data_IF_938842397374
#
_entry.id   IF_938842397374
#
_cell.length_a   1.000
_cell.length_b   1.000
_cell.length_c   1.000
_cell.angle_alpha   90.00
_cell.angle_beta   90.00
_cell.angle_gamma   90.00
#
_symmetry.space_group_name_H-M   'P 1'
#
loop_
_entity.id
_entity.type
_entity.pdbx_description
1 polymer ?
#
# COMPACT_ATOMS: atom_id res chain seq x y z
N UNK A 1 -12.68 34.49 -20.83
CA UNK A 1 -13.27 33.34 -21.47
C UNK A 1 -12.23 32.55 -22.52
N UNK A 2 -11.84 32.44 -22.76
CA UNK A 2 -10.35 31.52 -23.33
C UNK A 2 -9.56 30.93 -22.44
N UNK A 3 -9.24 31.79 -21.12
CA UNK A 3 -8.44 30.84 -20.16
C UNK A 3 -9.12 29.92 -19.34
N UNK A 4 -10.39 29.91 -19.34
CA UNK A 4 -11.29 28.64 -18.43
C UNK A 4 -11.12 27.43 -19.56
N UNK A 5 -11.16 27.64 -20.79
CA UNK A 5 -11.27 26.38 -21.82
C UNK A 5 -9.76 25.53 -21.45
N UNK A 6 -8.73 26.82 -21.78
CA UNK A 6 -6.81 26.01 -21.00
C UNK A 6 -7.20 25.01 -19.96
N UNK A 7 -7.29 25.42 -18.67
CA UNK A 7 -7.57 25.13 -17.82
C UNK A 7 -8.50 23.69 -17.50
N UNK A 8 -9.66 23.79 -18.55
CA UNK A 8 -10.21 22.42 -18.28
C UNK A 8 -9.88 21.35 -19.55
N UNK A 9 -9.13 22.21 -20.57
CA UNK A 9 -8.43 20.95 -21.13
C UNK A 9 -7.20 20.31 -20.09
N UNK A 10 -6.32 20.86 -19.57
CA UNK A 10 -5.65 20.48 -18.78
C UNK A 10 -5.52 19.44 -17.72
N UNK A 11 -6.69 19.66 -16.67
CA UNK A 11 -7.43 19.03 -15.86
C UNK A 11 -7.79 17.75 -16.61
N UNK A 12 -8.63 17.83 -17.57
CA UNK A 12 -9.05 16.23 -18.35
C UNK A 12 -7.72 15.88 -18.73
N UNK A 13 -6.76 16.08 -19.01
CA UNK A 13 -5.75 15.37 -19.43
C UNK A 13 -4.58 14.67 -18.52
N UNK A 14 -4.87 15.43 -16.70
CA UNK A 14 -4.67 14.81 -15.68
C UNK A 14 -5.86 14.13 -15.40
N UNK A 15 -7.07 13.77 -15.59
CA UNK A 15 -7.97 12.96 -15.23
C UNK A 15 -7.92 11.80 -16.13
N UNK A 16 -7.55 12.14 -17.17
CA UNK A 16 -7.29 10.93 -18.42
C UNK A 16 -6.25 9.85 -18.02
N UNK A 17 -4.99 10.44 -16.96
CA UNK A 17 -4.36 9.62 -16.37
C UNK A 17 -2.97 9.32 -17.70
N UNK A 18 -1.83 8.71 -16.96
CA UNK A 18 -0.67 8.23 -17.77
C UNK A 18 -0.98 7.26 -18.51
N UNK A 19 -1.10 7.36 -19.99
CA UNK A 19 -0.73 6.28 -20.74
C UNK A 19 -0.16 4.73 -20.16
N UNK A 20 0.99 5.20 -19.75
CA UNK A 20 1.69 3.88 -19.28
C UNK A 20 0.94 2.75 -18.17
N UNK A 21 0.37 3.36 -17.31
CA UNK A 21 -0.82 2.81 -16.50
C UNK A 21 -1.68 2.07 -16.55
N UNK A 22 -2.42 2.22 -18.44
CA UNK A 22 -3.46 1.38 -18.67
C UNK A 22 -3.95 0.17 -18.85
N UNK A 23 -2.46 -0.27 -19.13
CA UNK A 23 -2.54 -1.90 -19.05
C UNK A 23 -1.95 -2.53 -17.35
N UNK A 24 -1.91 -1.64 -16.66
CA UNK A 24 -2.22 -2.26 -14.85
C UNK A 24 -3.88 -1.89 -14.91
N UNK A 25 -4.26 -0.79 -14.88
CA UNK A 25 -6.02 0.11 -14.62
C UNK A 25 -6.86 -1.88 -14.94
N UNK A 26 -6.55 -2.19 -16.51
CA UNK A 26 -7.07 -3.22 -17.68
C UNK A 26 -7.24 -4.09 -16.48
N UNK A 27 -5.46 -4.89 -16.34
CA UNK A 27 -5.50 -5.98 -15.12
C UNK A 27 -6.31 -5.90 -13.94
N UNK A 28 -6.07 -4.48 -13.10
CA UNK A 28 -7.03 -4.50 -11.90
C UNK A 28 -8.21 -4.92 -12.25
N UNK A 29 -8.72 -4.34 -13.17
CA UNK A 29 -10.49 -4.40 -13.44
C UNK A 29 -10.54 -5.97 -13.86
N UNK A 30 -9.97 -6.58 -14.36
CA UNK A 30 -9.53 -8.25 -14.79
C UNK A 30 -9.40 -8.92 -13.73
N UNK A 31 -9.02 -8.53 -11.96
CA UNK A 31 -8.70 -9.37 -11.00
C UNK A 31 -7.24 -10.14 -11.72
N UNK A 32 -6.64 -9.23 -12.54
CA UNK A 32 -5.34 -9.95 -13.05
C UNK A 32 -4.15 -9.99 -12.25
N UNK A 33 -3.71 -10.32 -11.07
CA UNK A 33 -2.52 -9.28 -10.06
C UNK A 33 -1.39 -9.67 -10.94
N UNK A 34 -1.03 -11.01 -11.41
CA UNK A 34 0.32 -10.90 -11.95
C UNK A 34 0.87 -9.83 -12.80
N UNK A 35 -0.37 -9.54 -13.88
CA UNK A 35 -0.32 -8.74 -15.12
C UNK A 35 -0.43 -7.17 -14.91
N UNK A 36 -1.08 -7.07 -13.50
CA UNK A 36 -0.86 -5.56 -13.05
C UNK A 36 0.27 -5.19 -12.32
N UNK A 37 0.36 -6.60 -11.41
CA UNK A 37 1.80 -6.49 -11.17
C UNK A 37 3.23 -5.93 -12.22
N UNK A 38 3.06 -6.87 -12.88
CA UNK A 38 4.29 -6.44 -14.27
C UNK A 38 4.25 -5.48 -15.17
N UNK A 39 2.77 -4.91 -15.25
CA UNK A 39 2.56 -3.41 -15.86
C UNK A 39 3.19 -2.49 -14.76
N UNK A 40 3.34 -2.49 -13.48
CA UNK A 40 3.89 -1.65 -12.98
C UNK A 40 5.41 -1.70 -12.90
N UNK A 41 5.48 -2.80 -12.72
CA UNK A 41 6.94 -3.27 -13.58
C UNK A 41 7.99 -2.75 -14.20
N UNK A 42 7.39 -2.93 -15.08
CA UNK A 42 7.84 -2.49 -16.06
C UNK A 42 7.81 -0.65 -16.06
N UNK A 43 7.22 -0.18 -15.55
CA UNK A 43 7.20 1.42 -15.51
C UNK A 43 8.24 1.65 -14.59
N UNK A 44 8.30 1.18 -13.29
CA UNK A 44 9.36 0.89 -12.59
C UNK A 44 11.14 0.60 -13.11
N UNK A 45 10.97 -0.76 -13.54
CA UNK A 45 12.23 -0.73 -14.87
C UNK A 45 12.58 0.51 -15.22
N UNK A 46 11.67 1.49 -15.96
CA UNK A 46 11.97 2.77 -16.88
C UNK A 46 12.28 3.38 -16.01
N UNK A 47 11.28 4.10 -15.34
CA UNK A 47 11.71 5.06 -14.18
C UNK A 47 11.65 4.79 -12.60
N UNK A 48 12.70 4.14 -12.09
CA UNK A 48 12.61 3.96 -10.45
C UNK A 48 12.20 4.44 -9.69
N UNK A 49 12.16 5.96 -9.79
CA UNK A 49 11.85 7.02 -8.86
C UNK A 49 9.88 6.95 -8.98
N UNK A 50 9.40 6.28 -10.33
CA UNK A 50 8.27 6.54 -10.30
C UNK A 50 7.30 6.82 -8.89
N UNK A 51 6.94 7.25 -8.04
CA UNK A 51 5.92 6.87 -6.80
C UNK A 51 4.91 6.60 -7.19
N UNK A 52 3.90 7.38 -8.70
CA UNK A 52 2.97 6.83 -8.71
C UNK A 52 3.19 4.91 -8.96
N UNK A 53 3.68 4.57 -9.97
CA UNK A 53 4.31 3.07 -9.92
C UNK A 53 4.19 2.62 -8.49
N UNK A 54 4.66 2.91 -7.85
CA UNK A 54 5.48 2.10 -6.70
C UNK A 54 3.98 1.75 -5.88
N UNK A 55 3.45 2.81 -5.71
CA UNK A 55 2.05 3.26 -5.12
C UNK A 55 1.16 1.92 -5.58
N UNK A 56 1.22 1.95 -7.17
CA UNK A 56 -0.03 1.04 -7.86
C UNK A 56 0.30 -0.17 -7.75
N UNK A 57 1.72 -0.71 -7.48
CA UNK A 57 2.64 -2.13 -7.17
C UNK A 57 2.05 -2.41 -5.85
N UNK A 58 2.31 -1.76 -4.87
CA UNK A 58 2.11 -1.54 -3.35
C UNK A 58 0.89 -2.40 -3.30
N UNK A 59 -0.57 -1.41 -4.16
CA UNK A 59 -1.59 -1.88 -3.83
C UNK A 59 -2.25 -2.71 -4.32
N UNK A 60 -1.68 -3.53 -5.48
CA UNK A 60 -1.89 -4.71 -6.38
C UNK A 60 -1.36 -6.05 -5.40
N UNK A 61 -0.32 -5.57 -4.46
CA UNK A 61 -0.15 -6.48 -3.42
C UNK A 61 -1.01 -7.02 -2.59
N UNK A 62 -1.06 -5.62 -1.86
CA UNK A 62 -2.21 -5.51 -0.94
C UNK A 62 -3.75 -6.34 -1.57
N UNK A 63 -3.72 -6.08 -2.86
CA UNK A 63 -4.98 -6.95 -3.09
C UNK A 63 -5.22 -8.10 -3.44
N UNK A 64 -3.76 -8.58 -3.50
CA UNK A 64 -3.65 -10.11 -3.76
C UNK A 64 -3.76 -10.98 -2.47
N UNK A 65 -2.92 -10.00 -1.73
CA UNK A 65 -2.83 -10.41 -0.16
C UNK A 65 -4.26 -10.98 0.51
N UNK A 66 -5.23 -10.20 0.49
CA UNK A 66 -6.40 -10.09 0.86
C UNK A 66 -7.85 -10.43 -0.06
N UNK A 67 -7.38 -11.34 -1.08
CA UNK A 67 -8.52 -11.27 -1.51
C UNK A 67 -8.94 -12.98 -0.90
N UNK A 68 -10.08 -12.88 -1.03
CA UNK A 68 -10.98 -13.96 -0.30
C UNK A 68 -10.62 -13.84 0.98
N UNK A 69 -10.07 -12.91 1.67
CA UNK A 69 -10.31 -12.95 2.90
C UNK A 69 -11.29 -12.37 3.85
N UNK A 70 -11.42 -13.14 4.70
CA UNK A 70 -12.52 -12.84 5.67
C UNK A 70 -12.59 -11.81 6.98
N UNK A 71 -12.55 -9.93 6.67
CA UNK A 71 -11.94 -9.36 7.61
C UNK A 71 -11.76 -9.23 9.29
N UNK A 72 -13.19 -9.84 9.37
CA UNK A 72 -13.75 -10.05 11.18
C UNK A 72 -12.53 -11.16 11.25
N UNK A 73 -12.33 -12.57 10.55
CA UNK A 73 -11.77 -13.73 11.21
C UNK A 73 -10.36 -13.36 11.03
N UNK A 74 -9.64 -12.61 10.33
CA UNK A 74 -8.66 -11.19 10.45
C UNK A 74 -8.20 -11.27 11.47
N UNK A 75 -8.85 -10.14 11.60
CA UNK A 75 -8.95 -9.39 13.44
C UNK A 75 -8.79 -10.14 14.56
N UNK A 76 -9.82 -10.98 14.19
CA UNK A 76 -9.85 -12.15 15.72
C UNK A 76 -8.40 -12.82 15.72
N UNK A 77 -7.91 -13.37 14.54
CA UNK A 77 -6.99 -14.09 14.02
C UNK A 77 -5.38 -13.01 15.27
N UNK A 78 -5.45 -12.29 14.87
CA UNK A 78 -4.27 -11.70 15.42
C UNK A 78 -4.50 -11.05 16.69
N UNK A 79 -5.86 -11.00 17.52
CA UNK A 79 -5.96 -10.31 18.72
C UNK A 79 -4.97 -11.54 19.88
N UNK A 80 -4.33 -12.51 19.90
CA UNK A 80 -3.37 -12.83 20.51
C UNK A 80 -2.00 -12.19 20.49
N UNK A 81 -1.47 -12.09 19.94
CA UNK A 81 -0.77 -10.86 19.46
C UNK A 81 0.90 -11.44 18.96
N UNK A 82 0.67 -12.69 18.93
CA UNK A 82 1.69 -13.91 18.84
C UNK A 82 2.27 -14.43 17.95
N UNK A 83 1.81 -14.54 16.62
CA UNK A 83 1.77 -14.77 15.23
C UNK A 83 1.67 -13.81 14.44
N UNK A 84 2.83 -13.66 13.65
CA UNK A 84 3.91 -12.40 12.77
C UNK A 84 2.56 -12.30 11.35
N UNK A 85 2.76 -13.48 10.94
CA UNK A 85 1.59 -13.71 9.58
C UNK A 85 -0.09 -13.16 9.95
N UNK A 86 -0.48 -13.52 11.37
CA UNK A 86 -1.58 -13.02 11.59
C UNK A 86 -1.58 -11.15 11.82
N UNK A 87 -0.81 -10.91 12.08
CA UNK A 87 -0.47 -9.06 12.16
C UNK A 87 -0.63 -8.55 11.11
N UNK A 88 0.41 -9.26 10.36
CA UNK A 88 0.58 -8.71 8.97
C UNK A 88 -0.81 -8.69 8.23
N UNK A 89 -1.69 -10.03 8.30
CA UNK A 89 -2.80 -9.67 7.75
C UNK A 89 -3.88 -8.70 8.12
N UNK A 90 -3.89 -8.59 9.39
CA UNK A 90 -5.19 -7.73 10.30
C UNK A 90 -4.37 -6.45 9.85
N UNK A 91 -3.17 -6.00 9.47
CA UNK A 91 -2.93 -4.93 9.33
C UNK A 91 -3.06 -4.11 7.51
N UNK A 92 -3.10 -5.54 6.42
CA UNK A 92 -3.48 -5.04 5.59
C UNK A 92 -4.85 -5.16 5.23
N UNK A 93 -5.91 -5.43 6.18
CA UNK A 93 -7.14 -5.67 6.82
C UNK A 93 -7.40 -4.14 6.92
N UNK A 94 -6.69 -3.51 8.10
CA UNK A 94 -7.04 -2.19 8.34
C UNK A 94 -6.29 -1.16 7.34
N UNK A 95 -5.84 -1.40 6.37
CA UNK A 95 -5.25 -0.52 5.25
C UNK A 95 -6.47 -0.07 4.54
N UNK A 96 -7.57 -1.94 3.84
CA UNK A 96 -7.91 -2.04 3.11
C UNK A 96 -9.61 -1.05 3.32
N UNK A 97 -9.67 -0.82 4.56
CA UNK A 97 -10.70 -0.38 5.64
C UNK A 97 -10.25 1.58 6.11
N UNK A 98 -9.00 1.73 5.35
CA UNK A 98 -8.50 3.33 5.60
C UNK A 98 -8.12 3.71 6.85
N UNK A 99 -8.33 2.55 7.73
CA UNK A 99 -8.00 2.88 9.27
C UNK A 99 -5.92 2.76 9.40
N UNK A 100 -5.72 3.75 8.93
CA UNK A 100 -4.13 3.46 8.55
C UNK A 100 -3.53 4.21 10.43
N UNK A 101 -4.00 4.44 11.13
CA UNK A 101 -3.60 4.74 12.63
C UNK A 101 -3.57 3.17 12.73
N UNK A 102 -4.66 2.83 12.96
CA UNK A 102 -4.94 1.38 13.51
C UNK A 102 -3.79 0.23 12.92
N UNK A 103 -3.59 0.25 11.30
CA UNK A 103 -2.57 -0.30 10.61
C UNK A 103 -1.05 -0.28 11.00
N UNK A 104 -0.74 1.14 11.12
CA UNK A 104 0.51 1.21 11.61
C UNK A 104 0.93 1.47 12.83
N UNK A 105 -0.44 1.28 13.81
CA UNK A 105 0.39 0.69 15.09
C UNK A 105 0.41 -0.56 15.19
N UNK A 106 -0.25 -1.48 14.66
CA UNK A 106 0.04 -2.98 14.73
C UNK A 106 1.50 -3.09 14.25
N UNK A 107 1.99 -2.29 12.98
CA UNK A 107 3.15 -2.63 12.73
C UNK A 107 3.90 -2.37 13.20
N UNK A 108 3.88 -1.26 13.60
CA UNK A 108 5.03 -0.90 14.68
C UNK A 108 5.28 -1.50 15.73
N UNK A 109 4.41 -2.20 16.56
CA UNK A 109 4.37 -3.20 17.61
C UNK A 109 4.60 -4.40 17.32
N UNK A 110 4.25 -4.68 16.18
CA UNK A 110 5.00 -5.89 15.48
C UNK A 110 6.42 -5.91 15.51
N UNK A 111 6.80 -5.09 14.94
CA UNK A 111 8.35 -4.50 14.82
C UNK A 111 9.21 -4.36 16.54
N UNK A 112 8.79 -4.03 17.41
CA UNK A 112 9.53 -3.82 18.51
C UNK A 112 9.12 -5.40 19.56
N UNK A 113 8.51 -5.80 19.05
CA UNK A 113 8.11 -7.34 19.58
C UNK A 113 8.37 -8.54 19.02
N UNK A 114 9.04 -8.67 17.65
CA UNK A 114 9.78 -9.41 17.26
C UNK A 114 11.22 -9.18 16.99
N UNK A 115 11.78 -9.93 16.46
CA UNK A 115 13.72 -10.41 15.55
C UNK A 115 13.98 -10.66 14.62
N UNK A 116 14.46 -10.13 14.10
CA UNK A 116 14.97 -11.14 12.90
C UNK A 116 14.45 -10.71 11.81
N UNK A 117 14.07 -11.99 11.22
CA UNK A 117 13.13 -12.02 9.78
C UNK A 117 11.79 -11.65 9.94
N UNK A 118 11.55 -11.63 11.31
CA UNK A 118 9.75 -11.30 11.51
C UNK A 118 10.18 -10.04 11.34
N UNK A 119 11.27 -9.33 12.37
CA UNK A 119 11.01 -8.09 12.41
C UNK A 119 11.49 -7.38 11.00
N UNK A 120 12.13 -7.69 10.00
CA UNK A 120 12.16 -7.11 9.04
C UNK A 120 11.23 -7.21 8.04
N UNK A 121 10.20 -8.23 8.09
CA UNK A 121 8.76 -8.66 7.28
C UNK A 121 8.02 -7.68 7.72
N UNK A 122 7.74 -7.00 8.87
CA UNK A 122 6.96 -6.15 9.96
C UNK A 122 7.49 -4.47 9.59
N UNK A 123 8.62 -4.64 9.23
CA UNK A 123 9.23 -3.29 8.99
C UNK A 123 8.83 -3.14 7.28
N UNK A 124 9.03 -3.88 6.04
CA UNK A 124 8.50 -4.31 4.85
C UNK A 124 7.20 -3.85 4.50
N UNK A 125 6.67 -4.48 4.91
CA UNK A 125 5.30 -4.36 5.06
C UNK A 125 4.62 -2.69 5.40
N UNK A 126 5.42 -2.41 6.79
CA UNK A 126 4.95 -0.98 6.58
C UNK A 126 5.33 0.34 5.47
N UNK A 127 6.76 0.02 5.41
CA UNK A 127 7.51 0.82 4.44
C UNK A 127 6.44 0.86 2.83
N UNK A 128 6.02 -0.51 2.94
CA UNK A 128 5.14 -0.22 1.87
C UNK A 128 3.58 -0.16 1.65
N UNK A 129 3.03 0.26 2.87
CA UNK A 129 1.77 -0.07 3.33
C UNK A 129 2.17 2.29 2.87
N UNK A 130 2.99 2.35 3.41
CA UNK A 130 3.45 3.86 3.52
C UNK A 130 2.87 4.46 1.79
N UNK A 131 3.34 3.58 1.25
CA UNK A 131 3.35 4.01 -0.15
C UNK A 131 1.38 3.77 -0.65
N UNK A 132 0.73 3.23 -0.12
CA UNK A 132 -0.12 2.66 -0.22
C UNK A 132 -1.46 4.51 0.63
N UNK A 133 -1.02 4.68 1.73
CA UNK A 133 -1.64 5.52 2.43
C UNK A 133 -1.17 7.33 2.04
N UNK A 134 0.22 7.00 1.07
CA UNK A 134 0.27 8.33 0.16
C UNK A 134 0.21 9.69 1.73
N UNK A 135 -0.83 10.67 1.48
CA UNK A 135 -0.59 11.94 2.15
C UNK A 135 -1.18 11.11 3.31
N UNK A 136 -1.94 10.88 4.00
CA UNK A 136 -2.75 10.24 4.99
C UNK A 136 -1.97 10.68 5.88
N UNK A 137 -2.13 11.49 7.03
CA UNK A 137 -1.67 12.37 8.18
C UNK A 137 -0.88 11.57 9.37
N UNK A 138 -1.52 10.22 9.23
CA UNK A 138 -1.31 8.74 9.99
C UNK A 138 0.21 8.55 9.36
N UNK A 139 0.70 8.56 8.28
CA UNK A 139 2.27 7.91 7.72
C UNK A 139 3.00 8.93 8.45
N UNK A 140 3.30 10.10 8.44
CA UNK A 140 4.25 11.25 9.15
C UNK A 140 4.52 10.52 10.81
N UNK A 141 3.36 10.78 11.68
CA UNK A 141 3.91 10.10 12.93
C UNK A 141 4.29 8.62 12.93
N UNK A 142 3.90 7.75 11.83
CA UNK A 142 3.74 6.29 12.07
C UNK A 142 6.25 6.54 11.27
N UNK A 143 5.97 7.33 10.92
CA UNK A 143 7.62 7.27 10.12
C UNK A 143 8.35 7.70 11.11
N UNK A 144 8.28 8.49 12.41
CA UNK A 144 8.58 8.73 13.64
C UNK A 144 8.68 7.77 15.00
N UNK A 145 7.67 7.19 14.67
CA UNK A 145 7.74 5.77 15.47
C UNK A 145 8.30 4.82 15.10
N UNK A 146 8.78 4.33 13.65
CA UNK A 146 9.31 3.07 13.26
C UNK A 146 10.44 3.79 13.03
N UNK A 147 11.24 4.99 12.71
CA UNK A 147 12.54 5.51 13.39
C UNK A 147 12.85 4.91 15.14
N UNK A 148 12.23 5.64 16.08
CA UNK A 148 12.37 5.18 17.45
C UNK A 148 12.24 3.66 17.44
N UNK A 149 11.44 3.02 16.48
CA UNK A 149 11.55 1.03 17.41
C UNK A 149 12.37 0.66 16.79
N UNK A 150 13.56 0.87 15.66
CA UNK A 150 14.74 0.57 15.06
C UNK A 150 15.89 1.22 15.58
N UNK A 151 15.48 2.32 16.33
CA UNK A 151 17.13 2.71 16.46
C UNK A 151 16.87 3.19 18.11
#
# INVERSE_FOLDING_TARGET
>A
MQGEEVSDDVDAELDAGDPRFDAAVEAIDAGDWPAARAAYQKILDESPADSDAAAGLAMVDLYERTEGLDPVAALQSASGGDDIDAQLLAADVEALQGNWSACFTRLIDAVRQSAGDERERARTRIVELFSVAGDDPAVASARTALASALF
#
